data_IF_967020671311
#
_entry.id   IF_967020671311
#
_cell.length_a   1.000
_cell.length_b   1.000
_cell.length_c   1.000
_cell.angle_alpha   90.00
_cell.angle_beta   90.00
_cell.angle_gamma   90.00
#
_symmetry.space_group_name_H-M   'P 1'
#
loop_
_entity.id
_entity.type
_entity.pdbx_description
1 polymer ?
#
# COMPACT_ATOMS: atom_id res chain seq x y z
N UNK A 1 -18.83 4.09 12.20
CA UNK A 1 -18.35 4.09 13.48
C UNK A 1 -16.72 3.13 13.63
N UNK A 2 -16.47 2.30 12.90
CA UNK A 2 -15.52 1.69 12.97
C UNK A 2 -13.75 1.99 12.41
N UNK A 3 -14.18 3.09 11.42
CA UNK A 3 -12.87 3.42 10.91
C UNK A 3 -12.08 4.28 11.46
N UNK A 4 -12.72 5.46 12.62
CA UNK A 4 -12.31 6.77 12.65
C UNK A 4 -10.62 6.02 13.64
N UNK A 5 -10.72 5.31 14.29
CA UNK A 5 -9.39 4.79 15.17
C UNK A 5 -8.14 4.83 13.80
N UNK A 6 -8.44 4.20 12.75
CA UNK A 6 -7.07 4.16 11.53
C UNK A 6 -7.08 5.41 10.95
N UNK A 7 -7.94 6.30 10.81
CA UNK A 7 -7.40 7.79 10.38
C UNK A 7 -6.37 8.69 11.02
N UNK A 8 -6.16 8.46 12.33
CA UNK A 8 -5.54 9.27 13.30
C UNK A 8 -3.89 8.59 12.40
N UNK A 9 -3.53 7.04 12.05
CA UNK A 9 -1.93 6.84 11.53
C UNK A 9 -2.25 7.49 10.33
N UNK A 10 -3.34 8.07 9.40
CA UNK A 10 -3.44 7.92 8.02
C UNK A 10 -3.02 9.34 7.81
N UNK A 11 -3.18 10.50 8.74
CA UNK A 11 -2.72 11.88 8.20
C UNK A 11 -1.07 12.04 8.58
N UNK A 12 -0.55 11.04 9.19
CA UNK A 12 1.14 10.85 8.93
C UNK A 12 1.25 10.02 7.65
N UNK A 13 0.40 9.37 6.82
CA UNK A 13 0.54 8.60 6.09
C UNK A 13 0.66 9.52 4.65
N UNK A 14 0.14 10.87 4.32
CA UNK A 14 0.05 11.53 3.32
C UNK A 14 1.19 12.60 3.69
N UNK A 15 1.48 12.51 4.93
CA UNK A 15 2.90 13.57 5.33
C UNK A 15 4.09 12.66 4.41
N UNK A 16 4.32 11.55 5.38
CA UNK A 16 5.51 10.66 5.01
C UNK A 16 5.31 10.38 3.53
N UNK A 17 4.15 10.10 2.39
CA UNK A 17 4.53 9.93 1.37
C UNK A 17 5.18 11.28 0.76
N UNK A 18 4.07 12.58 0.96
CA UNK A 18 5.31 13.72 0.64
C UNK A 18 6.55 13.74 0.87
N UNK A 19 7.13 13.04 1.56
CA UNK A 19 8.34 13.66 2.23
C UNK A 19 9.08 12.20 1.74
N UNK A 20 8.63 11.02 1.50
CA UNK A 20 9.60 9.62 0.61
C UNK A 20 9.35 9.87 -0.52
N UNK A 21 7.93 10.07 -1.24
CA UNK A 21 7.97 9.43 -2.07
C UNK A 21 7.23 10.84 -3.10
N UNK A 22 7.28 11.96 -3.01
CA UNK A 22 6.81 13.13 -3.86
C UNK A 22 6.45 12.93 -5.06
N UNK A 23 7.29 12.79 -5.91
CA UNK A 23 7.30 12.42 -7.64
C UNK A 23 6.25 11.06 -7.80
N UNK A 24 5.86 10.23 -6.88
CA UNK A 24 4.67 9.12 -7.04
C UNK A 24 3.65 9.78 -6.59
N UNK A 25 3.24 10.14 -5.13
CA UNK A 25 2.21 10.79 -4.78
C UNK A 25 1.58 12.31 -5.67
N UNK A 26 2.81 12.94 -5.85
CA UNK A 26 1.95 14.32 -7.17
C UNK A 26 1.35 13.27 -8.50
N UNK A 27 1.66 12.21 -9.05
CA UNK A 27 1.70 11.46 -10.20
C UNK A 27 0.20 10.73 -9.45
N UNK A 28 -0.06 10.01 -8.83
CA UNK A 28 -0.96 9.74 -8.30
C UNK A 28 -2.25 10.62 -7.94
N UNK A 29 -2.23 11.78 -7.63
CA UNK A 29 -3.36 12.89 -6.86
C UNK A 29 -3.73 13.52 -8.54
N UNK A 30 -2.64 13.16 -9.67
CA UNK A 30 -3.10 13.83 -10.89
C UNK A 30 -3.43 13.10 -11.78
N UNK A 31 -3.78 11.66 -11.39
CA UNK A 31 -5.26 10.74 -12.06
C UNK A 31 -6.08 10.75 -11.01
N UNK A 32 -6.58 11.54 -10.61
CA UNK A 32 -7.59 11.30 -8.82
C UNK A 32 -7.64 9.79 -8.71
N UNK A 33 -6.51 9.34 -8.26
CA UNK A 33 -6.51 8.44 -7.60
C UNK A 33 -6.02 8.74 -5.70
N UNK A 34 -6.76 8.52 -5.09
CA UNK A 34 -6.27 8.58 -3.14
C UNK A 34 -4.89 7.35 -2.91
N UNK A 35 -4.42 7.81 -2.11
CA UNK A 35 -3.31 6.64 -1.66
C UNK A 35 -4.04 6.01 -0.43
N UNK A 36 -5.36 6.71 0.60
CA UNK A 36 -5.38 6.35 1.29
C UNK A 36 -6.64 5.20 0.89
N UNK A 37 -7.08 5.36 -0.14
CA UNK A 37 -7.91 4.20 -0.54
C UNK A 37 -7.36 3.02 -0.81
N UNK A 38 -6.46 2.84 -1.40
CA UNK A 38 -5.03 1.90 -1.50
C UNK A 38 -4.46 1.27 -0.40
N UNK A 39 -4.17 2.08 0.78
CA UNK A 39 -3.64 1.59 1.88
C UNK A 39 -4.64 1.27 2.66
N UNK A 40 -6.19 1.30 2.47
CA UNK A 40 -7.56 1.33 3.45
C UNK A 40 -7.47 -0.60 3.17
N UNK A 41 -7.58 -0.58 1.47
CA UNK A 41 -7.57 -1.95 1.53
C UNK A 41 -6.65 -2.68 1.63
N UNK A 42 -5.38 -2.54 1.28
CA UNK A 42 -3.99 -3.03 1.75
C UNK A 42 -3.96 -3.99 3.61
N UNK A 43 -4.22 -2.78 4.18
CA UNK A 43 -4.34 -2.99 5.34
C UNK A 43 -5.37 -3.94 6.08
N UNK A 44 -6.43 -3.64 5.96
CA UNK A 44 -7.20 -4.08 6.21
C UNK A 44 -7.29 -5.71 6.00
N UNK A 45 -6.64 -5.54 5.24
CA UNK A 45 -6.26 -7.24 4.62
C UNK A 45 -4.70 -7.48 4.89
N UNK A 46 -4.31 -7.29 6.10
CA UNK A 46 -2.77 -7.08 6.25
C UNK A 46 -2.11 -7.76 5.37
N UNK A 47 -2.02 -7.64 4.25
CA UNK A 47 -1.19 -7.78 2.43
C UNK A 47 -1.61 -9.35 2.27
N UNK A 48 -2.39 -9.69 2.98
CA UNK A 48 -3.30 -11.18 2.56
C UNK A 48 -3.68 -10.96 1.54
N UNK A 49 -2.88 -12.41 0.29
CA UNK A 49 -3.64 -12.34 -1.03
C UNK A 49 -2.37 -11.38 -1.82
N UNK A 50 -1.75 -10.24 -1.22
CA UNK A 50 -0.91 -9.94 -1.86
C UNK A 50 1.00 -10.08 -2.42
N UNK A 51 1.10 -10.45 -1.08
CA UNK A 51 2.30 -11.46 -0.99
C UNK A 51 1.84 -12.82 -0.36
N UNK A 52 3.38 -13.26 -0.30
CA UNK A 52 3.65 -14.75 -0.34
C UNK A 52 3.11 -15.16 1.00
N UNK A 53 2.48 -16.29 1.48
CA UNK A 53 2.11 -16.27 2.62
C UNK A 53 2.70 -16.73 4.19
N UNK A 54 4.06 -17.17 3.60
CA UNK A 54 5.36 -16.87 4.40
C UNK A 54 6.08 -15.17 5.01
N UNK A 55 5.85 -14.24 3.88
CA UNK A 55 5.80 -13.24 3.60
C UNK A 55 4.93 -12.36 5.00
N UNK A 56 3.95 -12.75 4.44
CA UNK A 56 2.45 -12.05 5.11
C UNK A 56 2.52 -12.77 7.11
N UNK A 57 3.02 -13.98 7.51
CA UNK A 57 3.33 -14.16 8.65
C UNK A 57 4.10 -13.75 9.32
N UNK A 58 5.46 -13.17 8.49
CA UNK A 58 6.78 -12.25 9.29
C UNK A 58 6.02 -10.37 9.08
N UNK A 59 5.56 -10.75 8.04
CA UNK A 59 4.46 -8.85 8.76
C UNK A 59 3.74 -9.53 9.76
N UNK A 60 3.13 -10.39 9.98
CA UNK A 60 2.06 -10.25 11.56
C UNK A 60 3.02 -10.34 12.66
N UNK A 61 4.63 -11.20 12.46
CA UNK A 61 5.20 -11.64 13.59
C UNK A 61 5.90 -10.08 14.34
N UNK A 62 6.08 -9.15 13.26
CA UNK A 62 6.65 -7.73 13.32
C UNK A 62 5.47 -6.78 13.53
N UNK A 63 4.32 -6.96 13.44
CA UNK A 63 3.21 -6.39 13.24
C UNK A 63 3.55 -6.44 15.34
N UNK A 64 3.34 -7.69 15.23
CA UNK A 64 2.44 -8.10 16.90
C UNK A 64 3.47 -7.40 17.80
N UNK A 65 5.34 -7.01 17.49
CA UNK A 65 6.31 -6.85 18.39
C UNK A 65 5.83 -5.49 18.55
N UNK A 66 5.99 -4.58 17.03
CA UNK A 66 6.14 -3.20 16.78
C UNK A 66 5.07 -2.16 16.72
N UNK A 67 3.84 -3.09 16.37
CA UNK A 67 2.77 -2.31 16.66
C UNK A 67 2.43 -1.94 14.69
N UNK A 68 0.92 -1.28 14.69
CA UNK A 68 0.53 -0.91 13.80
C UNK A 68 1.42 0.22 12.37
N UNK A 69 2.13 0.60 13.33
CA UNK A 69 3.23 1.62 12.33
C UNK A 69 4.14 0.75 11.09
N UNK A 70 4.31 -0.86 11.88
CA UNK A 70 5.37 -1.16 10.07
C UNK A 70 4.59 -1.76 9.45
N UNK A 71 2.87 -1.78 9.46
CA UNK A 71 2.15 -2.20 8.53
C UNK A 71 2.19 -1.10 7.26
N UNK A 72 2.16 0.53 7.46
CA UNK A 72 2.84 1.56 6.85
C UNK A 72 3.61 1.54 6.40
N UNK A 73 4.97 0.89 6.85
CA UNK A 73 6.29 1.01 6.37
C UNK A 73 6.60 -0.33 5.18
N UNK A 74 5.86 -1.24 5.33
CA UNK A 74 5.29 -2.42 4.19
C UNK A 74 4.75 -2.07 2.86
N UNK A 75 3.37 -1.06 3.24
CA UNK A 75 2.82 -0.93 2.12
C UNK A 75 3.65 0.18 1.18
N UNK A 76 3.99 1.30 2.20
CA UNK A 76 5.14 2.57 1.98
C UNK A 76 6.17 1.51 0.23
N UNK A 77 7.41 0.43 1.22
CA UNK A 77 8.30 -0.27 0.18
C UNK A 77 7.41 -1.31 -0.45
N UNK A 78 6.56 -1.75 -0.83
CA UNK A 78 6.05 -1.80 -1.72
C UNK A 78 5.33 -1.04 -2.77
N UNK A 79 5.11 0.14 -2.39
CA UNK A 79 4.61 1.14 -3.15
C UNK A 79 6.03 1.66 -3.94
N UNK A 80 6.69 1.61 -3.47
CA UNK A 80 8.65 2.17 -3.66
C UNK A 80 9.24 0.84 -4.71
N UNK A 81 8.81 -0.16 -4.55
CA UNK A 81 9.01 -1.09 -5.37
C UNK A 81 8.64 -1.44 -6.50
N UNK A 82 7.67 -0.79 -6.69
CA UNK A 82 6.76 -0.93 -8.29
C UNK A 82 6.83 0.58 -8.29
N UNK A 83 7.47 1.42 -8.57
CA UNK A 83 7.56 3.22 -8.42
C UNK A 83 7.60 3.42 -9.90
N UNK A 84 8.42 2.71 -10.46
CA UNK A 84 8.88 3.25 -11.80
C UNK A 84 7.32 2.29 -12.95
N UNK A 85 6.74 1.11 -12.43
CA UNK A 85 5.90 0.31 -13.05
C UNK A 85 4.86 1.45 -12.78
N UNK A 86 4.26 2.03 -11.48
CA UNK A 86 3.02 3.23 -11.29
C UNK A 86 3.51 4.34 -12.23
N UNK A 87 4.84 4.95 -12.30
CA UNK A 87 4.55 6.51 -13.15
C UNK A 87 4.39 5.98 -14.46
N UNK A 88 4.46 4.74 -15.14
CA UNK A 88 4.46 4.45 -16.70
C UNK A 88 2.90 4.64 -16.55
N UNK A 89 1.53 4.46 -15.79
CA UNK A 89 0.31 4.41 -16.19
C UNK A 89 0.29 5.71 -16.38
N UNK A 90 -0.57 6.15 -17.52
CA UNK A 90 -0.64 7.64 -17.88
C UNK A 90 -2.16 7.88 -17.08
N UNK A 91 -3.05 6.98 -17.10
CA UNK A 91 -4.88 7.12 -16.47
C UNK A 91 -5.05 6.28 -15.20
N UNK A 92 -6.23 7.18 -14.71
CA UNK A 92 -6.40 6.65 -13.28
C UNK A 92 -6.68 5.05 -13.24
N UNK A 93 -7.36 4.37 -14.19
CA UNK A 93 -8.13 3.25 -14.61
C UNK A 93 -6.48 2.06 -14.54
N UNK A 94 -5.73 2.71 -15.66
CA UNK A 94 -4.60 1.96 -15.65
C UNK A 94 -4.07 1.81 -14.10
N UNK A 95 -3.98 2.73 -13.38
CA UNK A 95 -2.77 2.73 -12.23
C UNK A 95 -3.95 1.79 -11.54
N UNK A 96 -5.28 1.84 -11.05
CA UNK A 96 -6.02 0.64 -10.31
C UNK A 96 -6.38 -0.55 -10.98
N UNK A 97 -6.13 -0.85 -12.09
CA UNK A 97 -5.90 -2.22 -12.74
C UNK A 97 -4.50 -3.13 -12.43
N UNK A 98 -3.44 -1.90 -11.99
CA UNK A 98 -2.32 -2.40 -11.97
C UNK A 98 -1.81 -2.76 -10.75
N UNK A 99 -2.65 -2.07 -9.96
CA UNK A 99 -2.70 -2.13 -8.48
C UNK A 99 -3.65 -3.47 -8.23
N UNK A 100 -4.65 -3.42 -8.64
CA UNK A 100 -5.45 -4.79 -8.57
C UNK A 100 -5.08 -6.02 -9.04
N UNK A 101 -4.04 -5.84 -10.14
CA UNK A 101 -3.43 -7.15 -10.91
C UNK A 101 -2.01 -7.67 -9.60
N UNK A 102 -1.50 -6.45 -8.68
CA UNK A 102 -0.29 -6.73 -7.90
C UNK A 102 -1.18 -7.47 -6.58
N UNK A 103 -2.34 -7.03 -6.66
CA UNK A 103 -3.09 -8.20 -5.39
C UNK A 103 -3.47 -9.79 -5.62
N UNK A 104 -3.09 -10.04 -7.16
CA UNK A 104 -3.92 -11.07 -7.29
C UNK A 104 -2.62 -11.98 -7.79
N UNK A 105 -1.27 -11.68 -8.25
CA UNK A 105 -0.41 -12.32 -9.17
C UNK A 105 1.02 -13.18 -8.25
N UNK A 106 0.82 -13.30 -6.72
CA UNK A 106 1.27 -14.34 -6.15
C UNK A 106 0.90 -15.38 -5.34
N UNK A 107 0.37 -16.45 -5.64
CA UNK A 107 0.28 -17.46 -5.26
C UNK A 107 1.12 -18.40 -6.29
N UNK A 108 1.73 -18.26 -5.82
CA UNK A 108 2.90 -19.86 -6.61
C UNK A 108 2.94 -20.67 -4.77
N UNK A 109 1.67 -21.08 -4.99
CA UNK A 109 2.12 -22.46 -4.15
C UNK A 109 3.28 -23.62 -4.54
N UNK A 110 3.81 -23.67 -3.79
CA UNK A 110 4.62 -25.16 -3.97
C UNK A 110 4.92 -25.94 -3.20
#
# INVERSE_FOLDING_TARGET
>A
MSGERFMCHVESLDTLFEARCRTLYSHLRKLEVDMIDIFEVWLARLFVGFLEYDIVLRIIDVFLLEGSKVLFRFGLAAMMMHKESLLKCRTGSQLKTYLAKLMRTRTRAK
#
